data_IF_835560850634
#
_entry.id   IF_835560850634
#
_cell.length_a   1.000
_cell.length_b   1.000
_cell.length_c   1.000
_cell.angle_alpha   90.00
_cell.angle_beta   90.00
_cell.angle_gamma   90.00
#
_symmetry.space_group_name_H-M   'P 1'
#
loop_
_entity.id
_entity.type
_entity.pdbx_description
1 polymer ?
#
# COMPACT_ATOMS: atom_id res chain seq x y z
N UNK A 1 1.16 6.64 -12.85
CA UNK A 1 1.74 5.57 -11.42
C UNK A 1 0.96 5.51 -10.44
N UNK A 2 -0.09 4.35 -10.94
CA UNK A 2 -1.20 3.69 -10.18
C UNK A 2 -0.88 2.84 -9.29
N UNK A 3 -1.78 2.56 -8.34
CA UNK A 3 -1.42 1.51 -7.48
C UNK A 3 -3.06 1.05 -7.64
N UNK A 4 -3.48 -0.16 -8.51
CA UNK A 4 -4.54 -0.87 -8.47
C UNK A 4 -4.82 -2.16 -7.55
N UNK A 5 -6.06 -1.47 -7.21
CA UNK A 5 -6.67 -2.84 -5.80
C UNK A 5 -6.75 -4.45 -6.97
N UNK A 6 -6.21 -5.04 -6.12
CA UNK A 6 -6.10 -6.81 -6.82
C UNK A 6 -7.82 -7.04 -7.30
N UNK A 7 -8.52 -6.50 -6.90
CA UNK A 7 -10.44 -7.04 -7.47
C UNK A 7 -10.70 -6.18 -8.97
N UNK A 8 -9.81 -5.04 -9.17
CA UNK A 8 -9.49 -3.96 -10.34
C UNK A 8 -8.54 -4.25 -11.04
N UNK A 9 -7.58 -5.16 -10.72
CA UNK A 9 -6.63 -5.22 -11.78
C UNK A 9 -6.78 -6.57 -12.88
N UNK A 10 -6.30 -5.69 -13.77
CA UNK A 10 -6.45 -6.65 -15.28
C UNK A 10 -5.33 -7.82 -15.24
N UNK A 11 -5.52 -8.51 -16.40
CA UNK A 11 -4.59 -9.50 -17.05
C UNK A 11 -3.27 -9.21 -16.88
N UNK A 12 -2.72 -8.25 -17.34
CA UNK A 12 -1.39 -7.46 -17.69
C UNK A 12 -0.79 -7.30 -16.14
N UNK A 13 -2.05 -6.14 -15.32
CA UNK A 13 -1.36 -6.06 -14.08
C UNK A 13 -1.08 -6.59 -12.97
N UNK A 14 -1.65 -8.19 -13.29
CA UNK A 14 -2.30 -9.51 -12.44
C UNK A 14 -0.26 -9.71 -12.09
N UNK A 15 0.38 -9.46 -13.66
CA UNK A 15 1.94 -9.83 -14.02
C UNK A 15 2.85 -9.48 -12.56
N UNK A 16 2.94 -8.11 -12.64
CA UNK A 16 3.31 -7.46 -11.68
C UNK A 16 3.51 -7.67 -10.45
N UNK A 17 4.96 -7.78 -10.36
CA UNK A 17 5.51 -8.29 -8.81
C UNK A 17 5.31 -7.51 -7.87
N UNK A 18 5.06 -6.26 -8.10
CA UNK A 18 5.52 -5.02 -7.03
C UNK A 18 3.88 -4.97 -6.26
N UNK A 19 3.82 -5.37 -5.00
CA UNK A 19 2.31 -5.05 -4.25
C UNK A 19 3.03 -3.84 -3.43
N UNK A 20 1.75 -3.13 -3.46
CA UNK A 20 1.77 -1.98 -2.03
C UNK A 20 1.11 -2.57 -0.80
N UNK A 21 2.47 -2.84 0.14
CA UNK A 21 1.62 -2.97 1.63
C UNK A 21 1.14 -1.96 2.57
N UNK A 22 0.55 -1.09 1.66
CA UNK A 22 -0.04 0.01 2.86
C UNK A 22 0.58 1.23 3.50
N UNK A 23 2.16 1.41 3.16
CA UNK A 23 2.92 2.45 3.75
C UNK A 23 2.89 3.07 2.69
N UNK A 24 2.56 4.54 3.02
CA UNK A 24 2.89 6.26 2.54
C UNK A 24 3.11 7.48 3.63
N UNK A 25 4.74 7.73 3.04
CA UNK A 25 5.27 9.17 3.51
C UNK A 25 4.90 10.02 3.04
N UNK A 26 4.39 11.25 3.79
CA UNK A 26 4.08 12.17 2.35
C UNK A 26 4.30 13.56 3.89
N UNK A 27 4.50 14.78 2.95
CA UNK A 27 4.33 15.91 3.64
C UNK A 27 2.95 16.34 4.29
N UNK A 28 2.82 16.77 5.12
CA UNK A 28 1.58 16.95 5.75
C UNK A 28 0.58 17.69 5.46
N UNK A 29 1.36 19.33 4.67
CA UNK A 29 0.83 20.41 3.96
C UNK A 29 0.23 19.76 2.51
N UNK A 30 1.07 18.63 1.56
CA UNK A 30 0.91 18.26 0.52
C UNK A 30 -0.68 17.46 0.59
N UNK A 31 -0.54 16.61 1.78
CA UNK A 31 -1.64 15.62 2.37
C UNK A 31 -3.01 16.18 2.59
N UNK A 32 -2.78 17.38 3.53
CA UNK A 32 -4.06 17.77 3.68
C UNK A 32 -4.58 18.47 2.17
N UNK A 33 -3.96 19.24 1.51
CA UNK A 33 -4.42 19.72 0.47
C UNK A 33 -5.54 18.31 -0.51
N UNK A 34 -4.53 17.68 -0.65
CA UNK A 34 -4.45 16.97 -1.58
C UNK A 34 -6.07 15.54 -1.47
N UNK A 35 -5.73 15.52 -0.23
CA UNK A 35 -7.30 14.95 0.35
C UNK A 35 -8.42 15.52 -0.11
N UNK A 36 -8.46 16.57 -0.22
CA UNK A 36 -9.89 17.63 -0.72
C UNK A 36 -10.06 17.37 -2.18
N UNK A 37 -9.14 17.00 -2.50
CA UNK A 37 -9.60 16.28 -4.12
C UNK A 37 -9.87 14.86 -4.85
N UNK A 38 -9.91 14.17 -3.67
CA UNK A 38 -10.00 12.41 -4.18
C UNK A 38 -11.67 12.65 -4.49
N UNK A 39 -12.06 11.67 -4.99
CA UNK A 39 -13.04 11.08 -5.50
C UNK A 39 -13.54 9.82 -5.13
N UNK A 40 -14.67 9.18 -4.93
CA UNK A 40 -15.13 7.69 -4.89
C UNK A 40 -15.55 7.20 -5.93
N UNK A 41 -15.10 7.55 -7.58
CA UNK A 41 -15.64 7.09 -8.51
C UNK A 41 -15.07 5.81 -8.93
N UNK A 42 -14.83 4.62 -8.09
CA UNK A 42 -14.91 3.52 -8.53
C UNK A 42 -16.01 2.70 -8.49
N UNK A 43 -15.54 0.99 -8.48
CA UNK A 43 -16.63 0.31 -8.01
C UNK A 43 -17.15 0.03 -6.99
N UNK A 44 -16.70 0.55 -6.17
CA UNK A 44 -17.56 0.13 -4.92
C UNK A 44 -17.98 1.80 -4.13
N UNK A 45 -17.54 2.54 -4.50
CA UNK A 45 -18.29 4.20 -4.13
C UNK A 45 -17.12 4.60 -2.72
N UNK A 46 -16.22 4.22 -2.76
CA UNK A 46 -15.30 4.27 -1.76
C UNK A 46 -14.03 5.23 -1.94
N UNK A 47 -13.54 5.46 -0.79
CA UNK A 47 -12.01 6.53 -0.97
C UNK A 47 -10.83 5.37 -0.94
N UNK A 48 -9.82 5.75 -2.04
CA UNK A 48 -8.92 4.91 -1.87
C UNK A 48 -7.97 5.66 -1.51
N UNK A 49 -7.16 5.90 -0.29
CA UNK A 49 -5.83 5.95 -0.10
C UNK A 49 -4.96 6.14 -1.31
N UNK A 50 -4.88 4.99 -1.93
CA UNK A 50 -4.05 4.75 -3.31
C UNK A 50 -4.19 5.47 -4.14
N UNK A 51 -5.38 6.12 -4.24
CA UNK A 51 -5.03 6.95 -5.43
C UNK A 51 -4.31 8.40 -5.29
N UNK A 52 -4.10 8.70 -4.16
CA UNK A 52 -3.29 10.20 -3.72
C UNK A 52 -1.62 9.96 -4.92
N UNK A 53 -0.89 9.15 -4.38
CA UNK A 53 0.14 9.48 -5.62
C UNK A 53 0.06 9.48 -6.53
N UNK A 54 -0.87 8.85 -7.45
CA UNK A 54 -1.60 9.36 -8.96
C UNK A 54 -1.85 10.77 -8.95
N UNK A 55 -2.82 11.32 -8.06
CA UNK A 55 -3.49 12.35 -8.12
C UNK A 55 -2.01 13.78 -7.40
N UNK A 56 -1.15 13.24 -6.67
CA UNK A 56 -0.03 14.18 -6.72
C UNK A 56 0.72 14.41 -7.56
N UNK A 57 1.32 13.06 -8.03
CA UNK A 57 1.93 13.13 -9.73
C UNK A 57 0.83 13.84 -10.54
N UNK A 58 -0.20 14.30 -11.33
CA UNK A 58 -0.86 15.30 -11.96
C UNK A 58 -0.74 16.60 -11.44
N UNK A 59 -0.32 16.67 -10.31
CA UNK A 59 0.13 18.23 -9.73
C UNK A 59 1.50 18.45 -9.68
N UNK A 60 1.72 16.96 -10.54
CA UNK A 60 3.24 17.67 -10.69
C UNK A 60 4.39 17.50 -9.29
N UNK A 61 3.99 16.94 -8.45
CA UNK A 61 4.51 16.68 -7.60
C UNK A 61 6.16 15.04 -7.80
N UNK A 62 6.93 14.82 -7.17
CA UNK A 62 7.91 14.15 -7.13
C UNK A 62 7.30 12.77 -6.15
N UNK A 63 7.45 11.44 -6.73
CA UNK A 63 6.94 10.24 -6.13
C UNK A 63 8.34 9.43 -6.23
N UNK A 64 8.43 8.92 -4.52
CA UNK A 64 9.96 8.04 -4.72
C UNK A 64 9.17 6.90 -4.41
N UNK A 65 9.31 5.87 -5.00
CA UNK A 65 9.36 4.42 -4.30
C UNK A 65 10.24 3.44 -3.42
N UNK A 66 9.93 3.13 -2.02
CA UNK A 66 10.83 2.58 -1.61
C UNK A 66 10.30 1.12 -1.66
N UNK A 67 11.36 0.44 -2.00
CA UNK A 67 11.28 -1.55 -1.81
C UNK A 67 11.76 -2.09 -0.40
N UNK A 68 11.36 -2.83 0.01
CA UNK A 68 11.96 -3.63 1.17
C UNK A 68 12.56 -4.80 0.37
N UNK A 69 13.18 -5.87 1.13
CA UNK A 69 14.32 -6.72 0.82
C UNK A 69 13.55 -8.26 1.88
N UNK A 70 12.94 -7.90 3.11
CA UNK A 70 12.36 -8.49 3.71
C UNK A 70 10.28 -8.44 3.87
N UNK A 71 10.52 -9.62 3.09
CA UNK A 71 8.37 -9.63 3.12
C UNK A 71 8.17 -9.86 4.51
N UNK A 72 8.79 -9.89 5.92
CA UNK A 72 8.28 -10.81 7.36
C UNK A 72 8.37 -8.94 8.09
N UNK A 73 8.65 -7.94 7.39
CA UNK A 73 8.97 -6.70 8.22
C UNK A 73 7.19 -6.10 7.95
N UNK A 74 6.97 -6.84 7.07
CA UNK A 74 5.70 -6.19 6.32
C UNK A 74 4.07 -6.85 6.04
N UNK A 75 4.23 -8.04 6.69
CA UNK A 75 3.38 -8.87 6.84
C UNK A 75 1.64 -8.86 7.63
N UNK A 76 0.79 -8.03 6.45
CA UNK A 76 -0.58 -8.27 6.99
C UNK A 76 -1.08 -8.99 8.17
N UNK A 77 -1.98 -9.01 9.33
CA UNK A 77 -2.57 -9.82 9.58
C UNK A 77 -4.16 -9.64 9.24
N UNK A 78 -4.92 -10.61 8.64
CA UNK A 78 -6.10 -9.99 8.00
C UNK A 78 -6.96 -11.52 8.41
N UNK A 79 -6.32 -12.86 8.66
CA UNK A 79 -7.05 -13.83 9.20
C UNK A 79 -6.30 -14.86 10.40
N UNK A 80 -6.80 -15.71 11.34
CA UNK A 80 -5.92 -15.97 12.56
C UNK A 80 -5.09 -16.83 12.14
N UNK A 81 -5.03 -17.21 11.08
CA UNK A 81 -3.94 -18.04 10.33
C UNK A 81 -2.62 -16.73 10.06
N UNK A 82 -2.65 -15.70 9.13
CA UNK A 82 -1.66 -14.66 9.85
C UNK A 82 -1.31 -14.67 10.61
N UNK A 83 -1.66 -14.62 11.42
CA UNK A 83 -1.86 -13.42 12.85
C UNK A 83 -0.78 -15.32 13.57
N UNK A 84 -1.04 -16.25 13.61
CA UNK A 84 -0.26 -17.13 13.84
C UNK A 84 0.74 -17.23 13.29
N UNK A 85 0.45 -16.93 11.97
CA UNK A 85 2.34 -17.17 11.39
C UNK A 85 2.92 -15.68 11.89
N UNK A 86 2.69 -14.95 11.68
CA UNK A 86 3.21 -13.22 12.57
C UNK A 86 3.97 -13.89 13.95
N UNK A 87 3.18 -14.46 14.68
CA UNK A 87 3.18 -14.91 15.86
C UNK A 87 5.06 -15.62 15.71
N UNK A 88 5.19 -16.22 15.00
CA UNK A 88 6.16 -17.48 14.88
C UNK A 88 7.16 -16.91 14.43
N UNK A 89 6.84 -15.71 13.52
CA UNK A 89 8.33 -14.90 12.53
C UNK A 89 8.62 -14.30 13.70
N UNK A 90 7.86 -13.44 14.72
CA UNK A 90 8.28 -13.18 15.52
C UNK A 90 9.14 -13.65 17.12
N UNK A 91 8.45 -14.76 17.07
CA UNK A 91 9.05 -15.77 18.01
C UNK A 91 10.32 -16.09 17.79
N UNK A 92 10.74 -16.75 16.05
CA UNK A 92 12.07 -16.60 15.54
C UNK A 92 13.08 -15.47 15.39
N UNK A 93 12.38 -14.72 15.59
CA UNK A 93 13.54 -13.20 15.93
C UNK A 93 13.80 -12.92 17.16
N UNK A 94 13.22 -13.37 17.93
CA UNK A 94 13.39 -12.25 19.46
C UNK A 94 14.09 -14.04 20.13
N UNK A 95 14.19 -15.24 19.79
CA UNK A 95 14.96 -16.31 20.22
C UNK A 95 16.60 -16.06 19.42
N UNK A 96 16.73 -15.38 18.66
CA UNK A 96 18.17 -15.18 17.89
C UNK A 96 18.80 -13.55 18.68
N UNK A 97 18.00 -12.93 19.52
CA UNK A 97 18.50 -11.96 20.61
C UNK A 97 18.91 -12.35 21.68
#
# INVERSE_FOLDING_TARGET
>A
MEIVEEPDCNEEQKKIKEVFFGVMLFNGKKLNWILNRMTNNNAQNEYYLTDLPALLKEEGERIKICSINDLEEVYGVNTVEDLKRVEDIMKARGAND
#
